data_IF_288765917962
#
_entry.id   IF_288765917962
#
_cell.length_a   1.000
_cell.length_b   1.000
_cell.length_c   1.000
_cell.angle_alpha   90.00
_cell.angle_beta   90.00
_cell.angle_gamma   90.00
#
_symmetry.space_group_name_H-M   'P 1'
#
loop_
_entity.id
_entity.type
_entity.pdbx_description
1 polymer ?
#
# COMPACT_ATOMS: atom_id res chain seq x y z
N UNK A 1 -4.22 10.10 26.83
CA UNK A 1 -3.12 10.43 25.93
C UNK A 1 -4.20 11.07 24.57
N UNK A 2 -4.50 11.62 24.39
CA UNK A 2 -4.99 12.62 22.68
C UNK A 2 -5.36 11.72 22.07
N UNK A 3 -6.84 10.77 21.85
CA UNK A 3 -6.94 9.85 20.86
C UNK A 3 -7.73 10.80 19.57
N UNK A 4 -8.39 12.13 19.78
CA UNK A 4 -9.40 12.93 18.72
C UNK A 4 -8.61 13.36 17.74
N UNK A 5 -7.63 13.39 17.14
CA UNK A 5 -6.56 13.70 15.81
C UNK A 5 -6.58 13.18 15.11
N UNK A 6 -6.08 11.54 15.59
CA UNK A 6 -6.05 10.14 14.37
C UNK A 6 -7.69 10.21 13.53
N UNK A 7 -8.37 9.38 15.06
CA UNK A 7 -9.66 9.34 14.93
C UNK A 7 -10.52 10.23 13.47
N UNK A 8 -10.74 11.29 13.95
CA UNK A 8 -11.68 12.19 13.25
C UNK A 8 -10.86 12.32 11.87
N UNK A 9 -9.60 12.56 11.73
CA UNK A 9 -9.25 12.67 10.31
C UNK A 9 -9.21 11.14 9.41
N UNK A 10 -9.20 10.11 10.25
CA UNK A 10 -9.81 9.09 9.80
C UNK A 10 -10.78 8.64 9.43
N UNK A 11 -12.14 9.29 9.78
CA UNK A 11 -13.46 9.88 9.79
C UNK A 11 -13.88 10.13 8.31
N UNK A 12 -13.34 11.44 8.39
CA UNK A 12 -13.04 12.02 7.21
C UNK A 12 -12.30 11.39 5.72
N UNK A 13 -11.67 10.69 6.16
CA UNK A 13 -10.70 10.12 5.19
C UNK A 13 -11.95 9.03 4.46
N UNK A 14 -12.64 8.10 5.62
CA UNK A 14 -13.64 7.17 5.10
C UNK A 14 -14.81 7.90 4.31
N UNK A 15 -15.28 9.09 4.77
CA UNK A 15 -16.27 9.51 4.23
C UNK A 15 -15.65 10.30 2.83
N UNK A 16 -14.57 10.56 2.52
CA UNK A 16 -13.56 11.09 1.34
C UNK A 16 -14.14 9.76 0.35
N UNK A 17 -13.32 8.25 0.73
CA UNK A 17 -13.48 7.26 0.40
C UNK A 17 -15.02 6.92 -0.37
N UNK A 18 -15.76 6.55 0.58
CA UNK A 18 -17.02 6.30 0.02
C UNK A 18 -17.75 7.79 -1.03
N UNK A 19 -17.64 8.73 -0.44
CA UNK A 19 -18.23 9.69 -2.03
C UNK A 19 -17.56 9.64 -3.22
N UNK A 20 -16.13 9.11 -3.21
CA UNK A 20 -15.34 8.75 -4.67
C UNK A 20 -15.84 7.61 -5.08
N UNK A 21 -16.44 5.77 -4.15
CA UNK A 21 -17.01 5.32 -4.58
C UNK A 21 -18.27 5.61 -5.15
N UNK A 22 -19.03 6.02 -4.86
CA UNK A 22 -20.44 6.63 -5.17
C UNK A 22 -20.30 7.00 -6.79
N UNK A 23 -19.67 8.24 -6.69
CA UNK A 23 -19.04 8.98 -7.88
C UNK A 23 -18.53 8.20 -8.87
N UNK A 24 -17.76 6.87 -8.49
CA UNK A 24 -17.27 6.13 -9.18
C UNK A 24 -18.53 5.19 -10.15
N UNK A 25 -19.72 4.71 -9.11
CA UNK A 25 -20.79 3.81 -9.60
C UNK A 25 -21.56 5.12 -10.44
N UNK A 26 -21.83 5.93 -10.17
CA UNK A 26 -22.76 6.83 -10.73
C UNK A 26 -21.77 7.36 -12.63
N UNK A 27 -20.48 7.11 -12.57
CA UNK A 27 -19.92 7.66 -13.91
C UNK A 27 -19.84 6.79 -14.27
N UNK A 28 -19.44 5.04 -13.73
CA UNK A 28 -19.12 4.17 -14.46
C UNK A 28 -19.79 3.60 -15.74
N UNK A 29 -20.11 1.83 -15.51
CA UNK A 29 -20.93 1.07 -16.30
C UNK A 29 -22.76 1.29 -15.92
N UNK A 30 -23.22 1.57 -17.06
CA UNK A 30 -24.76 1.37 -16.59
C UNK A 30 -24.92 0.57 -16.17
N UNK A 31 -26.13 0.36 -15.10
CA UNK A 31 -27.04 -0.76 -14.73
C UNK A 31 -28.00 -0.38 -14.83
N UNK A 32 -28.64 -1.12 -15.38
CA UNK A 32 -30.58 -1.33 -15.19
C UNK A 32 -30.87 -1.76 -13.86
N UNK A 33 -30.28 -1.42 -12.89
CA UNK A 33 -30.86 -1.76 -11.56
C UNK A 33 -30.20 -0.37 -10.82
N UNK A 34 -31.67 0.18 -9.96
CA UNK A 34 -30.68 0.59 -9.18
C UNK A 34 -29.90 -0.16 -7.61
N UNK A 35 -29.31 1.16 -7.70
CA UNK A 35 -28.10 0.68 -6.78
C UNK A 35 -27.98 1.90 -5.42
N UNK A 36 -27.56 1.29 -4.11
CA UNK A 36 -27.90 1.92 -2.73
C UNK A 36 -26.04 2.65 -2.82
N UNK A 37 -26.13 3.65 -2.78
CA UNK A 37 -24.85 4.77 -2.22
C UNK A 37 -24.54 4.21 -1.26
N UNK A 38 -22.79 4.44 -0.79
CA UNK A 38 -22.33 4.34 0.32
C UNK A 38 -22.71 5.47 1.73
N UNK A 39 -22.41 6.49 1.17
CA UNK A 39 -23.25 8.26 1.54
C UNK A 39 -24.63 8.00 1.46
N UNK A 40 -25.18 6.80 1.32
CA UNK A 40 -26.72 6.84 1.83
C UNK A 40 -27.68 7.43 0.31
N UNK A 41 -28.99 6.96 -0.30
CA UNK A 41 -29.89 7.27 -1.06
C UNK A 41 -29.56 6.38 -2.31
N UNK A 42 -30.44 5.91 -3.50
CA UNK A 42 -30.71 4.91 -4.43
C UNK A 42 -30.91 5.75 -5.82
N UNK A 43 -29.74 5.46 -6.63
CA UNK A 43 -29.55 5.56 -7.87
C UNK A 43 -29.48 5.14 -8.74
N UNK A 44 -29.96 5.20 -10.32
CA UNK A 44 -29.61 4.31 -11.38
C UNK A 44 -27.79 4.91 -12.00
N UNK A 45 -27.22 4.11 -11.74
CA UNK A 45 -25.62 4.10 -11.91
C UNK A 45 -25.51 4.13 -13.38
N UNK A 46 -24.29 4.50 -13.78
CA UNK A 46 -23.89 4.29 -15.07
C UNK A 46 -24.00 5.36 -15.90
N UNK A 47 -22.84 5.87 -16.52
CA UNK A 47 -22.83 6.86 -17.83
C UNK A 47 -21.95 6.66 -18.62
N UNK A 48 -21.42 5.42 -18.90
CA UNK A 48 -20.46 4.75 -19.33
C UNK A 48 -18.78 5.13 -19.41
N UNK A 49 -18.69 6.10 -18.26
CA UNK A 49 -17.18 6.53 -18.12
C UNK A 49 -16.45 5.47 -17.11
N UNK A 50 -15.99 4.97 -17.82
CA UNK A 50 -15.92 3.08 -17.20
C UNK A 50 -14.14 3.22 -16.66
N UNK A 51 -13.34 3.68 -17.58
CA UNK A 51 -12.02 4.37 -17.07
C UNK A 51 -11.71 5.40 -16.17
N UNK A 52 -12.82 6.41 -15.94
CA UNK A 52 -12.41 7.45 -15.31
C UNK A 52 -13.00 6.49 -13.60
N UNK A 53 -14.14 5.86 -13.68
CA UNK A 53 -15.36 5.12 -12.74
C UNK A 53 -14.16 4.77 -12.26
N UNK A 54 -13.44 3.62 -12.46
CA UNK A 54 -12.21 2.41 -12.10
C UNK A 54 -11.00 3.29 -11.33
N UNK A 55 -10.20 4.34 -12.08
CA UNK A 55 -9.56 5.45 -11.39
C UNK A 55 -10.18 6.15 -10.05
N UNK A 56 -11.53 6.29 -10.19
CA UNK A 56 -11.94 6.69 -8.88
C UNK A 56 -12.10 5.90 -7.84
N UNK A 57 -12.33 4.86 -8.12
CA UNK A 57 -12.74 3.09 -7.42
C UNK A 57 -10.98 3.03 -6.37
N UNK A 58 -9.93 2.89 -7.66
CA UNK A 58 -8.59 2.92 -7.07
C UNK A 58 -8.33 3.84 -6.34
N UNK A 59 -8.32 5.21 -6.50
CA UNK A 59 -7.91 6.27 -5.59
C UNK A 59 -8.86 6.20 -4.17
N UNK A 60 -10.13 6.12 -4.00
CA UNK A 60 -10.97 5.91 -3.10
C UNK A 60 -10.39 4.31 -2.09
N UNK A 61 -10.16 3.51 -2.89
CA UNK A 61 -8.82 2.32 -2.04
C UNK A 61 -8.17 2.84 -1.35
N UNK A 62 -7.36 3.59 -2.20
CA UNK A 62 -5.95 4.36 -1.52
C UNK A 62 -6.15 5.18 -0.40
N UNK A 63 -7.19 6.00 -0.35
CA UNK A 63 -7.75 6.82 0.76
C UNK A 63 -7.82 6.15 1.94
N UNK A 64 -9.05 5.53 1.84
CA UNK A 64 -9.05 3.96 2.78
C UNK A 64 -8.06 3.37 3.24
N UNK A 65 -7.03 2.76 2.40
CA UNK A 65 -5.86 2.30 2.95
C UNK A 65 -5.29 3.57 4.07
N UNK A 66 -5.15 4.76 4.12
CA UNK A 66 -4.54 5.52 5.03
C UNK A 66 -3.83 6.39 4.16
N UNK A 67 -3.63 7.71 5.03
CA UNK A 67 -2.95 8.63 4.13
C UNK A 67 -2.24 9.64 4.32
N UNK A 68 -1.53 8.73 6.04
CA UNK A 68 0.29 8.90 6.44
C UNK A 68 0.98 8.22 6.17
N UNK A 69 1.88 8.54 4.77
CA UNK A 69 3.08 7.67 4.67
C UNK A 69 3.96 7.93 5.13
N UNK A 70 4.40 6.99 5.97
CA UNK A 70 6.12 7.13 6.72
C UNK A 70 7.12 6.65 6.03
N UNK A 71 8.23 7.13 5.27
CA UNK A 71 8.55 6.71 4.28
C UNK A 71 10.62 6.66 5.28
N UNK A 72 10.82 5.93 5.83
CA UNK A 72 12.20 5.50 6.58
C UNK A 72 12.82 5.15 5.61
N UNK A 73 14.21 5.98 5.32
CA UNK A 73 15.58 5.67 4.38
C UNK A 73 16.52 5.23 5.33
N UNK A 74 17.84 4.70 4.57
CA UNK A 74 18.55 4.54 5.22
C UNK A 74 19.62 3.25 4.62
N UNK A 75 20.87 3.28 4.99
CA UNK A 75 21.24 2.22 4.63
C UNK A 75 21.31 0.43 4.86
N UNK A 76 21.77 -0.34 4.69
CA UNK A 76 21.46 -1.71 4.51
C UNK A 76 21.79 -2.31 6.34
N UNK A 77 21.44 -2.33 6.97
CA UNK A 77 21.54 -3.07 8.60
C UNK A 77 21.58 -2.21 9.55
N UNK A 78 21.14 -0.63 8.97
CA UNK A 78 21.71 0.45 10.32
C UNK A 78 20.07 0.72 11.59
N UNK A 79 19.58 -0.83 11.42
CA UNK A 79 18.40 -0.49 12.55
C UNK A 79 17.30 0.23 11.84
N UNK A 80 17.16 0.49 10.51
CA UNK A 80 15.65 0.76 10.56
C UNK A 80 14.51 -0.16 10.87
N UNK A 81 14.45 -1.16 10.70
CA UNK A 81 13.36 -2.09 11.37
C UNK A 81 13.96 -2.36 12.85
N UNK A 82 14.63 -1.84 13.66
CA UNK A 82 14.58 -1.86 14.99
C UNK A 82 13.62 -0.11 15.66
N UNK A 83 14.11 0.54 14.12
CA UNK A 83 13.40 2.17 14.86
C UNK A 83 12.00 1.91 14.07
N UNK A 84 11.50 1.35 13.18
CA UNK A 84 10.15 0.98 12.77
C UNK A 84 9.29 0.35 14.14
N UNK A 85 10.24 -0.81 14.69
CA UNK A 85 9.49 -1.76 15.32
C UNK A 85 9.22 -0.42 17.06
N UNK A 86 10.09 0.09 17.67
CA UNK A 86 10.40 1.07 18.42
C UNK A 86 8.93 1.82 17.81
N UNK A 87 8.77 2.13 16.75
CA UNK A 87 7.97 3.82 16.29
C UNK A 87 5.96 2.85 16.41
N UNK A 88 6.74 1.60 16.42
CA UNK A 88 5.23 0.69 16.53
C UNK A 88 4.79 0.35 17.92
N UNK A 89 5.52 0.57 18.59
CA UNK A 89 5.53 0.50 20.44
C UNK A 89 5.55 -1.22 20.75
N UNK A 90 6.56 -1.99 20.10
CA UNK A 90 6.79 -3.31 20.48
C UNK A 90 7.76 -3.76 19.08
N UNK A 91 8.07 -5.50 18.96
CA UNK A 91 8.07 -6.58 18.14
C UNK A 91 7.05 -6.85 17.16
N UNK A 92 6.87 -5.64 16.55
CA UNK A 92 5.37 -5.49 15.57
C UNK A 92 5.86 -5.88 14.36
N UNK A 93 6.85 -5.69 13.65
CA UNK A 93 7.33 -6.54 12.15
C UNK A 93 7.96 -7.52 13.27
N UNK A 94 8.15 -9.02 12.68
CA UNK A 94 8.76 -9.76 13.45
C UNK A 94 10.38 -8.98 12.74
N UNK A 95 11.66 -9.58 13.53
CA UNK A 95 13.10 -9.05 12.96
C UNK A 95 13.37 -9.64 11.32
N UNK A 96 12.19 -10.16 10.73
CA UNK A 96 12.33 -10.18 9.30
C UNK A 96 11.04 -9.66 8.90
N UNK A 97 10.12 -9.42 9.58
CA UNK A 97 8.29 -9.06 8.64
C UNK A 97 8.53 -8.39 7.36
N UNK A 98 9.49 -7.22 7.62
CA UNK A 98 9.90 -6.55 6.00
C UNK A 98 11.69 -6.78 5.66
N UNK A 99 10.89 -7.87 4.43
CA UNK A 99 12.30 -8.42 3.43
C UNK A 99 12.96 -6.93 3.26
N UNK A 100 14.46 -7.10 3.07
CA UNK A 100 15.23 -6.29 3.20
C UNK A 100 15.13 -6.00 1.50
N UNK A 101 14.20 -5.63 0.56
CA UNK A 101 13.62 -5.40 -0.63
C UNK A 101 13.91 -4.52 -1.39
N UNK A 102 14.99 -4.67 -2.30
CA UNK A 102 14.54 -3.39 -3.45
C UNK A 102 13.75 -3.02 -4.10
N UNK A 103 12.60 -3.56 -4.18
CA UNK A 103 10.98 -2.58 -4.16
C UNK A 103 10.58 -2.00 -3.44
N UNK A 104 9.43 -1.34 -3.76
CA UNK A 104 9.33 -0.50 -2.38
C UNK A 104 7.78 -1.18 -2.17
N UNK A 105 7.93 -1.25 -0.39
CA UNK A 105 7.10 -2.05 0.13
C UNK A 105 6.14 -1.39 0.89
N UNK A 106 4.86 -1.39 1.06
CA UNK A 106 3.94 -0.78 1.81
C UNK A 106 3.42 -1.43 2.90
N UNK A 107 2.94 -1.46 4.11
CA UNK A 107 2.54 -2.00 5.04
C UNK A 107 1.33 -1.26 5.18
N UNK A 108 0.00 -2.07 5.01
CA UNK A 108 -1.31 -1.22 4.78
C UNK A 108 -2.22 -2.43 5.97
N UNK A 109 -3.35 -1.74 6.31
CA UNK A 109 -4.11 -2.49 7.33
C UNK A 109 -5.32 -4.05 6.35
N UNK A 110 -5.21 -4.43 6.78
CA UNK A 110 -5.42 -5.89 6.52
C UNK A 110 -5.57 -7.56 7.51
N UNK A 111 -6.76 -8.37 7.21
CA UNK A 111 -6.80 -9.36 8.21
C UNK A 111 -6.39 -10.75 7.96
N UNK A 112 -6.31 -10.59 6.68
CA UNK A 112 -5.47 -11.54 5.97
C UNK A 112 -3.98 -11.42 5.80
N UNK A 113 -2.63 -11.68 6.43
CA UNK A 113 -1.46 -11.98 6.03
C UNK A 113 -0.77 -11.86 4.89
N UNK A 114 -1.77 -11.43 3.40
CA UNK A 114 -1.46 -11.52 2.26
C UNK A 114 -0.48 -10.63 1.83
N UNK A 115 0.17 -10.78 1.05
CA UNK A 115 1.37 -9.52 0.41
C UNK A 115 0.61 -9.66 -1.47
N UNK A 116 0.23 -8.37 -1.19
CA UNK A 116 -0.14 -7.98 -3.13
C UNK A 116 0.46 -7.41 -3.59
N UNK A 117 1.17 -7.54 -4.89
CA UNK A 117 2.24 -7.14 -5.67
C UNK A 117 1.63 -6.62 -6.70
N UNK A 118 2.06 -5.13 -6.95
CA UNK A 118 1.92 -4.95 -8.15
C UNK A 118 2.87 -4.50 -9.12
N UNK A 119 2.94 -5.05 -10.57
CA UNK A 119 3.77 -5.24 -11.46
C UNK A 119 3.54 -3.56 -12.63
N UNK A 120 4.46 -3.38 -13.18
CA UNK A 120 4.19 -2.52 -14.23
C UNK A 120 3.51 -3.27 -15.75
N UNK A 121 2.18 -2.91 -15.82
CA UNK A 121 1.24 -3.20 -17.07
C UNK A 121 0.56 -4.34 -16.67
N UNK A 122 0.23 -4.60 -15.61
CA UNK A 122 -0.35 -5.40 -14.99
C UNK A 122 -2.06 -4.87 -14.02
N UNK A 123 -3.22 -4.78 -14.99
CA UNK A 123 -4.14 -4.52 -14.06
C UNK A 123 -4.46 -4.99 -12.52
N UNK A 124 -4.13 -6.15 -12.34
CA UNK A 124 -4.46 -7.07 -10.77
C UNK A 124 -3.29 -7.17 -10.18
N UNK A 125 -2.64 -7.38 -9.02
CA UNK A 125 -1.86 -7.73 -8.42
C UNK A 125 -1.92 -8.74 -8.07
N UNK A 126 -0.50 -9.51 -7.94
CA UNK A 126 -0.19 -11.15 -7.68
C UNK A 126 -0.19 -11.07 -5.88
N UNK A 127 -1.23 -11.85 -5.78
CA UNK A 127 -1.46 -12.25 -4.45
C UNK A 127 -0.57 -13.28 -3.91
N UNK A 128 0.27 -13.55 -2.69
CA UNK A 128 0.82 -14.59 -2.47
C UNK A 128 1.17 -14.45 -0.28
N UNK A 129 1.54 -15.19 -0.05
CA UNK A 129 1.57 -15.16 1.33
C UNK A 129 3.01 -14.48 1.49
N UNK A 130 3.67 -14.12 2.87
CA UNK A 130 4.35 -12.88 3.28
C UNK A 130 5.57 -13.96 3.43
N UNK A 131 5.73 -15.70 3.43
CA UNK A 131 6.42 -16.14 3.30
C UNK A 131 7.13 -16.49 1.78
N UNK A 132 6.10 -17.14 0.84
CA UNK A 132 6.33 -16.51 -0.31
C UNK A 132 7.25 -15.37 -1.25
N UNK A 133 6.75 -14.30 -0.68
CA UNK A 133 7.02 -12.75 -0.95
C UNK A 133 8.50 -12.71 -0.36
N UNK A 134 8.74 -12.83 1.13
CA UNK A 134 9.84 -13.10 1.30
C UNK A 134 11.13 -13.76 0.67
N UNK A 135 10.78 -15.28 0.25
CA UNK A 135 11.36 -16.08 -0.69
C UNK A 135 11.93 -15.59 -1.62
N UNK A 136 11.09 -15.22 -2.36
CA UNK A 136 10.60 -14.49 -3.99
C UNK A 136 11.71 -13.28 -4.05
N UNK A 137 11.26 -11.86 -2.84
CA UNK A 137 11.95 -10.51 -3.23
C UNK A 137 12.69 -10.16 -2.12
N UNK A 138 13.19 -11.13 -1.28
CA UNK A 138 14.66 -10.76 -0.07
C UNK A 138 15.84 -10.62 -1.00
N UNK A 139 16.60 -9.88 -0.64
CA UNK A 139 17.67 -9.22 -1.23
C UNK A 139 18.69 -10.50 -1.05
N UNK A 140 19.58 -11.15 -2.02
CA UNK A 140 20.17 -12.19 -1.17
C UNK A 140 21.91 -11.36 -1.21
N UNK A 141 22.80 -11.87 -1.00
CA UNK A 141 24.10 -11.96 -1.15
C UNK A 141 24.47 -11.23 -2.33
N UNK A 142 24.25 -11.88 -3.28
CA UNK A 142 24.63 -11.81 -4.68
C UNK A 142 23.66 -10.37 -5.06
N UNK A 143 22.39 -10.26 -5.00
CA UNK A 143 21.64 -8.75 -5.31
C UNK A 143 22.62 -7.81 -4.86
N UNK A 144 22.92 -7.56 -3.56
CA UNK A 144 23.86 -6.70 -2.50
C UNK A 144 25.45 -6.56 -3.50
N UNK A 145 26.16 -6.98 -3.79
CA UNK A 145 27.34 -7.47 -4.60
C UNK A 145 27.01 -6.55 -6.12
N UNK A 146 26.15 -7.18 -6.77
CA UNK A 146 25.21 -6.71 -7.61
C UNK A 146 25.68 -4.47 -7.53
N UNK A 147 24.49 -4.72 -6.57
CA UNK A 147 23.97 -3.38 -6.55
C UNK A 147 25.28 -2.81 -6.18
N UNK A 148 26.65 -3.16 -5.22
CA UNK A 148 27.66 -2.04 -4.80
C UNK A 148 28.49 -2.23 -6.16
N UNK A 149 28.35 -2.73 -7.31
CA UNK A 149 28.81 -2.85 -8.23
C UNK A 149 28.62 -2.01 -9.28
N UNK A 150 27.52 -1.65 -9.76
CA UNK A 150 26.41 -1.34 -10.27
C UNK A 150 25.49 -0.23 -10.35
N UNK A 151 25.18 -0.12 -8.81
CA UNK A 151 23.94 0.72 -8.67
C UNK A 151 22.65 0.50 -8.65
N UNK A 152 21.94 -0.91 -9.34
CA UNK A 152 20.57 -0.97 -9.88
C UNK A 152 20.37 -3.03 -9.96
N UNK A 153 19.59 -3.42 -9.78
CA UNK A 153 18.83 -5.16 -10.24
C UNK A 153 18.31 -5.21 -11.29
N UNK A 154 18.22 -5.95 -12.16
CA UNK A 154 17.10 -6.14 -13.07
C UNK A 154 15.88 -6.85 -12.46
N UNK A 155 16.47 -7.85 -11.63
CA UNK A 155 15.15 -8.89 -11.07
C UNK A 155 13.83 -8.23 -10.61
N UNK A 156 13.75 -6.96 -10.25
CA UNK A 156 12.51 -5.69 -9.65
C UNK A 156 12.30 -5.19 -10.64
N UNK A 157 12.62 -5.10 -11.82
CA UNK A 157 12.46 -3.46 -12.94
C UNK A 157 11.26 -3.17 -12.89
N UNK A 158 10.36 -4.53 -13.19
CA UNK A 158 8.85 -4.69 -13.70
C UNK A 158 7.88 -4.51 -12.19
N UNK A 159 8.62 -4.07 -10.89
CA UNK A 159 8.14 -3.78 -9.99
C UNK A 159 7.40 -2.69 -9.65
N UNK A 160 6.54 -2.12 -8.93
CA UNK A 160 6.31 -0.71 -8.77
C UNK A 160 6.07 -0.77 -7.44
N UNK A 161 5.28 -1.53 -6.95
CA UNK A 161 5.18 -1.75 -5.20
C UNK A 161 4.38 -2.94 -5.00
N UNK A 162 5.01 -3.39 -3.64
CA UNK A 162 4.24 -4.74 -2.96
C UNK A 162 3.43 -4.12 -1.46
N UNK A 163 2.10 -4.68 -1.23
CA UNK A 163 1.42 -4.21 0.06
C UNK A 163 1.47 -5.31 0.97
N UNK A 164 1.74 -5.11 1.98
CA UNK A 164 1.75 -6.49 2.93
C UNK A 164 0.40 -6.08 4.17
N UNK A 165 -0.06 -6.98 4.01
CA UNK A 165 -1.46 -6.55 5.13
C UNK A 165 -0.85 -7.27 6.49
N UNK A 166 -1.60 -6.08 7.53
CA UNK A 166 -1.03 -5.65 8.29
C UNK A 166 -2.44 -5.79 9.95
N UNK A 167 -2.53 -7.18 10.50
CA UNK A 167 -3.25 -6.42 11.76
C UNK A 167 -2.57 -5.86 13.00
N UNK A 168 -2.19 -4.22 12.54
CA UNK A 168 -1.78 -3.06 13.55
C UNK A 168 -2.66 -2.25 14.01
N UNK A 169 -2.83 -1.69 15.28
CA UNK A 169 -3.65 -0.42 15.26
C UNK A 169 -2.87 1.04 14.82
N UNK A 170 -1.76 0.90 14.27
CA UNK A 170 -0.73 1.92 13.27
C UNK A 170 -1.55 1.62 12.21
N UNK A 171 -1.38 0.69 11.36
CA UNK A 171 -1.98 0.05 9.74
C UNK A 171 -3.72 0.79 10.05
N UNK A 172 -4.37 0.39 10.99
CA UNK A 172 -5.77 0.34 10.97
C UNK A 172 -6.44 1.94 11.71
N UNK A 173 -5.56 2.88 11.52
CA UNK A 173 -5.45 4.18 12.05
C UNK A 173 -4.70 4.91 10.76
N UNK A 174 -4.80 4.25 9.64
CA UNK A 174 -4.67 4.67 8.46
C UNK A 174 -2.68 5.28 8.45
N UNK A 175 -1.84 4.68 9.14
CA UNK A 175 -0.70 4.96 8.93
C UNK A 175 -0.43 3.88 7.52
N UNK A 176 0.57 4.18 6.40
CA UNK A 176 1.18 3.09 5.92
C UNK A 176 2.87 3.30 6.28
N UNK A 177 3.33 2.19 6.42
CA UNK A 177 4.81 2.41 6.36
C UNK A 177 5.51 1.68 4.91
N UNK A 178 6.83 2.81 4.69
CA UNK A 178 7.18 2.14 3.60
C UNK A 178 9.15 2.04 4.02
N UNK A 179 9.81 0.39 3.97
CA UNK A 179 10.72 0.72 4.29
C UNK A 179 11.19 0.83 3.03
N UNK A 180 11.79 1.56 3.14
CA UNK A 180 13.36 2.02 1.95
C UNK A 180 14.83 1.87 1.81
N UNK A 181 15.53 1.11 0.90
CA UNK A 181 16.46 1.38 0.70
C UNK A 181 17.07 3.01 -0.36
N UNK A 182 18.26 3.54 -0.02
CA UNK A 182 19.08 4.46 -0.62
C UNK A 182 19.31 4.97 -1.18
N UNK A 183 19.70 3.21 -2.25
CA UNK A 183 20.21 3.21 -3.60
C UNK A 183 18.99 3.16 -4.70
N UNK A 184 17.65 2.85 -4.57
CA UNK A 184 16.33 2.81 -5.14
C UNK A 184 15.43 4.31 -5.29
N UNK A 185 15.81 4.88 -4.23
CA UNK A 185 14.71 6.51 -4.69
C UNK A 185 15.72 7.53 -5.33
N UNK A 186 15.58 7.16 -6.43
CA UNK A 186 15.28 8.51 -7.58
C UNK A 186 14.40 9.12 -8.09
N UNK A 187 13.75 9.69 -7.67
CA UNK A 187 12.82 10.61 -8.73
C UNK A 187 11.64 10.34 -9.13
N UNK A 188 11.05 9.65 -9.07
CA UNK A 188 9.85 8.24 -9.88
C UNK A 188 9.01 7.91 -9.03
N UNK A 189 8.93 7.88 -8.35
CA UNK A 189 7.48 7.20 -7.08
C UNK A 189 7.47 8.64 -6.43
N UNK A 190 7.23 9.74 -6.61
CA UNK A 190 6.42 10.61 -6.03
C UNK A 190 5.43 11.53 -6.67
#
# INVERSE_FOLDING_TARGET
MSTGTYSSVKEKSDEIAAILRDISLLIGQERGLAINLETGGNVMAGLGFTSNAHALAVRAQDIQQGIFKIIVLGEFKHGKSTLLNAMLGGRVLAARATPCTAIVTMLVNGDSSNVSVYKTGQDSPQVMSLEAFTSEYQLTREDQETLNKQGYINRFENIDYAQIECQHSLCGNGVRLIPTFRSYFTEKSI
#
